data_IF_580281651589
#
_entry.id   IF_580281651589
#
_cell.length_a   1.000
_cell.length_b   1.000
_cell.length_c   1.000
_cell.angle_alpha   90.00
_cell.angle_beta   90.00
_cell.angle_gamma   90.00
#
_symmetry.space_group_name_H-M   'P 1'
#
loop_
_entity.id
_entity.type
_entity.pdbx_description
1 polymer ?
#
# COMPACT_ATOMS: atom_id res chain seq x y z
N UNK A 1 4.66 56.23 43.28
CA UNK A 1 5.33 56.27 42.26
C UNK A 1 4.95 54.74 41.42
N UNK A 2 3.84 55.12 40.55
CA UNK A 2 3.90 54.67 39.29
C UNK A 2 4.46 53.71 38.57
N UNK A 3 4.12 52.84 38.22
CA UNK A 3 2.71 52.62 37.09
C UNK A 3 2.46 51.27 35.95
N UNK A 4 1.94 50.88 36.40
CA UNK A 4 1.65 49.30 35.31
C UNK A 4 1.22 49.95 33.97
N UNK A 5 2.17 49.43 33.26
CA UNK A 5 2.29 49.87 31.69
C UNK A 5 1.66 48.50 31.36
N UNK A 6 0.37 48.66 30.30
CA UNK A 6 -0.47 47.96 29.45
C UNK A 6 0.15 48.00 28.13
N UNK A 7 0.61 46.40 27.95
CA UNK A 7 0.91 46.54 26.66
C UNK A 7 0.06 46.58 25.53
N UNK A 8 -0.59 47.39 24.99
CA UNK A 8 -1.68 47.88 24.13
C UNK A 8 -1.37 47.10 22.79
N UNK A 9 -2.34 46.32 22.25
CA UNK A 9 -2.18 45.76 21.04
C UNK A 9 -2.27 46.75 20.16
N UNK A 10 -1.39 47.18 19.40
CA UNK A 10 -1.47 48.66 18.13
C UNK A 10 -2.17 47.40 16.99
N UNK A 11 -2.94 46.95 16.53
CA UNK A 11 -4.00 46.79 15.81
C UNK A 11 -3.73 47.46 14.52
N UNK A 12 -3.26 48.04 13.68
CA UNK A 12 -3.51 48.50 12.42
C UNK A 12 -4.77 48.44 11.83
N UNK A 13 -5.52 49.32 11.42
CA UNK A 13 -6.84 48.70 11.23
C UNK A 13 -6.34 49.43 9.28
N UNK A 14 -5.70 48.54 8.56
CA UNK A 14 -6.14 48.82 7.28
C UNK A 14 -7.56 49.32 6.76
N UNK A 15 -7.51 50.14 6.54
CA UNK A 15 -8.45 51.04 5.65
C UNK A 15 -8.70 50.01 4.22
N UNK A 16 -9.17 48.66 4.27
CA UNK A 16 -9.70 48.12 2.97
C UNK A 16 -10.80 49.20 2.36
N UNK A 17 -10.44 50.01 1.74
CA UNK A 17 -10.98 50.65 0.35
C UNK A 17 -12.00 49.13 -0.56
N UNK A 18 -13.38 49.00 -0.11
CA UNK A 18 -13.28 47.72 -0.76
C UNK A 18 -13.68 48.60 -2.36
N UNK A 19 -12.96 48.62 -3.16
CA UNK A 19 -12.84 48.63 -4.25
C UNK A 19 -13.79 47.53 -4.80
N UNK A 20 -14.79 48.24 -5.71
CA UNK A 20 -15.64 47.23 -6.44
C UNK A 20 -15.06 46.46 -7.49
N UNK A 21 -14.16 45.20 -7.83
CA UNK A 21 -13.90 44.77 -8.56
C UNK A 21 -15.13 44.80 -9.40
N UNK A 22 -15.03 45.36 -10.55
CA UNK A 22 -15.94 45.58 -11.83
C UNK A 22 -16.59 44.22 -11.76
N UNK A 23 -18.13 43.60 -11.70
CA UNK A 23 -18.73 42.50 -12.17
C UNK A 23 -17.96 42.00 -12.92
N UNK A 24 -17.26 40.35 -13.04
CA UNK A 24 -16.76 40.09 -14.62
C UNK A 24 -17.52 40.42 -15.66
N UNK A 25 -17.08 41.08 -16.63
CA UNK A 25 -17.56 41.05 -17.80
C UNK A 25 -18.46 40.05 -18.45
N UNK A 26 -19.60 40.37 -18.83
CA UNK A 26 -20.93 39.25 -18.62
C UNK A 26 -20.21 38.61 -19.82
N UNK A 27 -19.03 38.46 -21.00
CA UNK A 27 -18.26 37.89 -21.73
C UNK A 27 -17.63 36.69 -20.85
N UNK A 28 -17.03 37.15 -19.91
CA UNK A 28 -16.04 36.12 -18.95
C UNK A 28 -16.73 35.09 -18.49
N UNK A 29 -18.07 35.36 -17.86
CA UNK A 29 -18.89 34.50 -17.10
C UNK A 29 -19.52 33.99 -18.01
N UNK A 30 -19.94 33.85 -19.00
CA UNK A 30 -20.31 32.95 -20.43
C UNK A 30 -18.92 32.13 -20.64
N UNK A 31 -18.09 32.75 -20.74
CA UNK A 31 -17.12 31.49 -21.01
C UNK A 31 -16.62 30.38 -20.20
N UNK A 32 -16.46 31.08 -18.76
CA UNK A 32 -16.31 30.11 -17.81
C UNK A 32 -17.51 29.15 -17.52
N UNK A 33 -18.82 29.69 -17.97
CA UNK A 33 -19.82 28.55 -17.81
C UNK A 33 -19.76 27.54 -19.27
N UNK A 34 -19.30 28.31 -20.41
CA UNK A 34 -19.17 27.03 -21.03
C UNK A 34 -17.92 26.53 -21.45
N UNK A 35 -16.96 26.83 -20.76
CA UNK A 35 -15.71 26.22 -19.96
C UNK A 35 -16.22 24.78 -19.25
N UNK A 36 -16.69 25.23 -18.29
CA UNK A 36 -17.55 23.96 -17.39
C UNK A 36 -18.34 23.12 -18.14
N UNK A 37 -19.36 23.65 -18.86
CA UNK A 37 -20.37 23.01 -19.63
C UNK A 37 -19.30 21.91 -20.78
N UNK A 38 -17.83 22.41 -20.88
CA UNK A 38 -17.40 21.59 -21.71
C UNK A 38 -16.75 20.77 -21.16
N UNK A 39 -16.15 20.80 -20.15
CA UNK A 39 -15.87 19.68 -18.94
C UNK A 39 -16.93 18.29 -18.60
N UNK A 40 -18.31 18.97 -18.40
CA UNK A 40 -18.85 18.28 -18.14
C UNK A 40 -19.26 17.56 -19.45
N UNK A 41 -19.55 17.70 -20.65
CA UNK A 41 -19.41 16.66 -22.00
C UNK A 41 -18.26 15.62 -21.80
N UNK A 42 -17.10 16.11 -21.62
CA UNK A 42 -16.07 15.52 -21.68
C UNK A 42 -15.96 14.25 -20.12
N UNK A 43 -16.90 15.18 -19.04
CA UNK A 43 -16.36 13.91 -18.30
C UNK A 43 -18.01 12.70 -18.32
N UNK A 44 -18.54 13.33 -19.22
CA UNK A 44 -19.67 12.69 -19.50
C UNK A 44 -19.40 11.52 -20.36
N UNK A 45 -18.49 11.42 -21.33
CA UNK A 45 -17.77 10.36 -22.18
C UNK A 45 -17.33 9.50 -21.37
N UNK A 46 -16.53 10.01 -20.24
CA UNK A 46 -15.31 9.21 -19.52
C UNK A 46 -15.99 8.80 -18.55
N UNK A 47 -17.29 9.24 -17.95
CA UNK A 47 -18.54 8.41 -17.21
C UNK A 47 -19.37 7.65 -17.64
N UNK A 48 -19.42 7.64 -18.89
CA UNK A 48 -20.22 7.02 -19.90
C UNK A 48 -19.10 5.57 -20.22
N UNK A 49 -18.18 6.01 -20.54
CA UNK A 49 -16.87 4.57 -20.69
C UNK A 49 -16.61 3.62 -19.47
N UNK A 50 -16.47 4.53 -18.04
CA UNK A 50 -16.41 3.74 -16.73
C UNK A 50 -17.55 2.85 -16.88
N UNK A 51 -19.18 3.53 -16.83
CA UNK A 51 -20.15 2.93 -16.92
C UNK A 51 -20.20 1.73 -17.71
N UNK A 52 -19.82 1.93 -18.82
CA UNK A 52 -19.61 0.19 -19.91
C UNK A 52 -18.87 -0.44 -19.26
N UNK A 53 -17.45 -0.11 -18.96
CA UNK A 53 -16.36 -0.96 -18.37
C UNK A 53 -16.82 -1.84 -17.13
N UNK A 54 -17.41 -0.99 -16.39
CA UNK A 54 -18.03 -1.83 -15.01
C UNK A 54 -19.45 -2.08 -15.01
N UNK A 55 -20.53 -1.47 -15.85
CA UNK A 55 -21.77 -2.43 -15.70
C UNK A 55 -22.79 -2.52 -16.90
N UNK A 56 -21.68 -2.48 -17.94
CA UNK A 56 -22.18 -3.21 -19.35
C UNK A 56 -20.78 -4.17 -18.92
N UNK A 57 -22.03 -5.92 -18.97
CA UNK A 57 -21.49 -6.53 -19.01
C UNK A 57 -20.96 -6.89 -20.25
N UNK A 58 -19.93 -7.05 -20.86
CA UNK A 58 -19.09 -7.19 -21.94
C UNK A 58 -18.91 -8.54 -22.18
N UNK A 59 -19.80 -8.75 -23.33
CA UNK A 59 -20.52 -10.25 -23.88
C UNK A 59 -19.15 -11.20 -23.12
N UNK A 60 -19.28 -11.81 -22.11
CA UNK A 60 -18.20 -13.01 -21.50
C UNK A 60 -18.04 -14.09 -22.55
N UNK A 61 -16.80 -14.21 -23.36
CA UNK A 61 -17.22 -15.63 -24.19
C UNK A 61 -18.15 -16.34 -23.22
N UNK A 62 -18.83 -17.34 -23.97
CA UNK A 62 -19.96 -18.57 -23.53
C UNK A 62 -18.97 -19.79 -23.52
N UNK A 63 -17.85 -19.97 -22.62
CA UNK A 63 -17.43 -20.51 -22.69
C UNK A 63 -17.96 -21.95 -22.52
N UNK A 64 -18.36 -23.02 -23.15
CA UNK A 64 -19.50 -24.11 -23.18
C UNK A 64 -19.27 -25.07 -22.11
N UNK A 65 -20.32 -24.50 -21.64
CA UNK A 65 -20.87 -25.17 -19.96
C UNK A 65 -20.61 -26.49 -20.13
N UNK A 66 -21.11 -26.88 -21.23
CA UNK A 66 -20.65 -28.59 -21.82
C UNK A 66 -19.47 -29.10 -22.56
N UNK A 67 -18.54 -29.01 -21.76
CA UNK A 67 -17.74 -30.24 -22.20
C UNK A 67 -17.96 -30.95 -22.03
N UNK A 68 -17.65 -32.31 -22.20
CA UNK A 68 -18.44 -33.65 -22.43
C UNK A 68 -18.31 -33.81 -21.03
N UNK A 69 -19.27 -34.56 -20.32
CA UNK A 69 -19.80 -34.70 -18.80
C UNK A 69 -18.60 -35.47 -18.29
N UNK A 70 -17.97 -36.39 -18.91
CA UNK A 70 -16.96 -37.22 -18.38
C UNK A 70 -15.30 -36.51 -18.52
N UNK A 71 -15.55 -35.57 -19.54
CA UNK A 71 -13.94 -35.06 -19.12
C UNK A 71 -13.81 -33.76 -18.08
N UNK A 72 -15.30 -33.26 -17.68
CA UNK A 72 -15.08 -32.20 -17.20
C UNK A 72 -15.18 -33.27 -15.33
N UNK A 73 -15.71 -33.89 -15.42
CA UNK A 73 -15.64 -35.13 -14.40
C UNK A 73 -13.77 -35.92 -13.87
N UNK A 74 -13.43 -35.87 -14.92
CA UNK A 74 -11.74 -35.91 -14.79
C UNK A 74 -11.37 -35.05 -14.61
N UNK A 75 -11.39 -33.68 -15.29
CA UNK A 75 -10.20 -32.38 -14.74
C UNK A 75 -10.57 -32.44 -13.51
N UNK A 76 -12.02 -32.04 -13.01
CA UNK A 76 -12.50 -31.43 -11.55
C UNK A 76 -11.76 -32.86 -11.02
N UNK A 77 -11.50 -34.06 -10.70
CA UNK A 77 -11.14 -34.80 -9.60
C UNK A 77 -9.58 -34.77 -9.66
N UNK A 78 -9.13 -35.05 -10.56
CA UNK A 78 -7.49 -35.44 -11.06
C UNK A 78 -7.09 -34.13 -10.70
N UNK A 79 -7.35 -32.82 -11.81
CA UNK A 79 -6.71 -31.85 -11.29
C UNK A 79 -6.89 -31.26 -10.41
N UNK A 80 -8.15 -30.77 -9.77
CA UNK A 80 -7.85 -30.08 -8.76
C UNK A 80 -7.60 -29.97 -7.24
N UNK A 81 -7.73 -32.51 -7.19
CA UNK A 81 -7.38 -33.06 -6.38
C UNK A 81 -5.61 -32.85 -6.26
N UNK A 82 -5.64 -33.26 -6.81
CA UNK A 82 -3.90 -33.62 -6.92
C UNK A 82 -3.39 -31.85 -6.58
N UNK A 83 -3.92 -30.93 -7.46
CA UNK A 83 -3.44 -29.60 -6.68
C UNK A 83 -3.62 -28.77 -5.07
N UNK A 84 -4.62 -29.88 -4.60
CA UNK A 84 -5.18 -29.17 -3.38
C UNK A 84 -4.28 -30.55 -2.51
N UNK A 85 -4.01 -31.21 -2.92
CA UNK A 85 -2.54 -32.41 -2.31
C UNK A 85 -1.52 -31.47 -2.47
N UNK A 86 -0.68 -31.46 -3.62
CA UNK A 86 0.30 -30.17 -3.23
C UNK A 86 0.32 -29.39 -2.56
N UNK A 87 -1.17 -28.39 -2.31
CA UNK A 87 -0.68 -27.32 -1.81
C UNK A 87 -0.46 -27.83 -0.47
N UNK A 88 -1.24 -28.89 0.24
CA UNK A 88 -1.31 -29.57 1.87
C UNK A 88 0.24 -29.84 1.17
N UNK A 89 0.99 -30.55 0.83
CA UNK A 89 2.41 -30.98 0.97
C UNK A 89 3.48 -29.37 1.29
N UNK A 90 2.78 -28.87 0.27
CA UNK A 90 3.39 -27.19 0.40
C UNK A 90 3.75 -26.59 1.70
N UNK A 91 1.80 -26.42 2.43
CA UNK A 91 2.08 -26.13 3.77
C UNK A 91 2.74 -27.07 4.83
N UNK A 92 2.69 -28.18 4.42
CA UNK A 92 2.84 -28.69 5.43
C UNK A 92 4.70 -29.05 5.69
N UNK A 93 5.34 -28.83 4.55
CA UNK A 93 6.56 -28.74 4.53
C UNK A 93 6.86 -27.08 5.08
N UNK A 94 6.49 -26.13 4.59
CA UNK A 94 6.86 -24.56 5.20
C UNK A 94 6.33 -25.11 6.74
N UNK A 95 5.00 -25.28 7.04
CA UNK A 95 5.30 -25.56 8.86
C UNK A 95 5.96 -26.68 9.57
N UNK A 96 6.34 -27.79 9.02
CA UNK A 96 7.09 -28.53 9.62
C UNK A 96 8.33 -27.74 9.54
N UNK A 97 9.55 -26.74 8.58
CA UNK A 97 10.18 -25.92 8.55
C UNK A 97 10.46 -25.23 9.49
N UNK A 98 9.12 -24.30 9.72
CA UNK A 98 8.90 -23.21 10.67
C UNK A 98 9.07 -24.09 11.83
N UNK A 99 8.08 -24.93 12.90
CA UNK A 99 8.24 -25.75 14.10
C UNK A 99 10.07 -26.13 13.99
N UNK A 100 10.84 -26.73 12.68
CA UNK A 100 12.17 -27.04 12.95
C UNK A 100 13.15 -25.97 13.79
N UNK A 101 12.83 -24.73 12.93
CA UNK A 101 13.22 -23.21 12.95
C UNK A 101 12.81 -22.87 15.18
N UNK A 102 11.59 -22.74 15.08
CA UNK A 102 11.21 -23.04 16.35
C UNK A 102 11.93 -23.54 17.60
N UNK A 103 12.01 -25.02 17.26
CA UNK A 103 12.62 -25.53 17.97
C UNK A 103 13.82 -25.34 18.29
N UNK A 104 14.48 -25.14 17.34
CA UNK A 104 15.99 -24.71 17.48
C UNK A 104 16.33 -23.69 18.01
N UNK A 105 15.41 -22.41 17.90
CA UNK A 105 15.71 -21.61 18.47
C UNK A 105 14.91 -21.45 19.80
N UNK A 106 14.40 -22.34 20.29
CA UNK A 106 13.94 -22.86 22.05
C UNK A 106 15.27 -23.06 22.78
N UNK A 107 15.62 -24.23 22.11
CA UNK A 107 16.89 -24.88 22.76
C UNK A 107 17.81 -23.91 23.08
N UNK A 108 18.11 -23.04 21.65
CA UNK A 108 19.56 -21.87 21.96
C UNK A 108 19.05 -21.30 22.88
N UNK A 109 17.84 -20.69 23.33
CA UNK A 109 17.95 -19.78 24.58
C UNK A 109 17.62 -20.25 26.00
N UNK A 110 16.79 -21.73 25.94
CA UNK A 110 16.98 -22.46 26.84
C UNK A 110 18.75 -23.00 27.09
N UNK A 111 19.58 -23.22 26.90
CA UNK A 111 20.92 -23.03 26.71
C UNK A 111 21.68 -21.50 27.42
N UNK A 112 21.29 -20.65 26.71
CA UNK A 112 21.94 -19.12 27.04
C UNK A 112 21.10 -19.11 28.49
N UNK A 113 19.85 -19.13 28.71
CA UNK A 113 19.50 -18.85 29.87
C UNK A 113 20.07 -19.71 31.24
N UNK A 114 20.40 -20.70 30.72
CA UNK A 114 21.46 -21.81 31.98
C UNK A 114 23.38 -21.24 32.10
N UNK A 115 23.73 -20.32 31.08
CA UNK A 115 24.88 -19.86 30.82
C UNK A 115 25.00 -18.58 31.58
N UNK A 116 23.90 -17.92 30.91
CA UNK A 116 24.22 -15.91 31.08
C UNK A 116 22.58 -15.51 31.29
N UNK A 117 22.53 -14.81 32.61
CA UNK A 117 20.89 -14.14 32.75
C UNK A 117 20.63 -13.13 31.99
N UNK A 118 21.69 -12.28 31.71
CA UNK A 118 22.43 -11.26 30.89
C UNK A 118 22.08 -11.04 29.91
N UNK A 119 22.69 -12.19 29.37
CA UNK A 119 22.14 -12.60 27.74
C UNK A 119 20.90 -12.84 27.51
N UNK A 120 20.40 -13.79 28.17
CA UNK A 120 18.79 -14.26 28.03
C UNK A 120 18.10 -12.79 27.88
N UNK A 121 18.22 -12.53 28.89
CA UNK A 121 17.43 -10.69 29.52
C UNK A 121 17.31 -9.74 28.36
N UNK A 122 18.75 -9.41 27.36
CA UNK A 122 18.65 -9.18 26.46
C UNK A 122 18.58 -9.60 25.09
N UNK A 123 18.26 -10.98 24.62
CA UNK A 123 17.55 -11.51 23.84
C UNK A 123 16.41 -11.78 23.72
N UNK A 124 15.76 -11.49 24.55
CA UNK A 124 14.38 -12.05 25.07
C UNK A 124 13.26 -10.08 25.00
N UNK A 125 14.25 -9.23 24.91
CA UNK A 125 13.81 -8.16 25.20
C UNK A 125 13.14 -7.83 23.96
N UNK A 126 11.49 -7.44 23.89
CA UNK A 126 11.17 -7.20 22.39
C UNK A 126 11.72 -5.79 21.75
N UNK A 127 12.09 -5.30 20.92
CA UNK A 127 11.85 -4.13 20.12
C UNK A 127 10.38 -3.75 20.01
N UNK A 128 9.82 -2.00 20.33
CA UNK A 128 8.83 -1.85 20.26
C UNK A 128 8.16 -1.89 18.94
N UNK A 129 8.87 -1.89 17.68
CA UNK A 129 8.49 -2.13 16.41
C UNK A 129 9.85 -2.82 15.64
N UNK A 130 10.08 -3.93 15.59
CA UNK A 130 10.75 -4.24 14.51
C UNK A 130 10.05 -3.33 13.01
N UNK A 131 10.74 -3.35 12.24
CA UNK A 131 10.56 -2.99 10.43
C UNK A 131 11.61 -3.35 10.19
N UNK A 132 10.60 -4.14 8.88
CA UNK A 132 11.43 -4.80 7.72
C UNK A 132 12.10 -3.67 7.20
N UNK A 133 13.49 -3.90 6.76
CA UNK A 133 13.97 -2.65 5.65
C UNK A 133 13.87 -2.93 4.34
N UNK A 134 13.79 -1.47 4.21
CA UNK A 134 12.95 -0.92 2.86
C UNK A 134 13.63 -1.71 1.78
N UNK A 135 15.05 -1.70 1.79
CA UNK A 135 15.97 -2.60 1.10
C UNK A 135 16.02 -4.04 0.67
N UNK A 136 14.60 -4.38 1.89
CA UNK A 136 14.41 -6.02 1.69
C UNK A 136 13.32 -6.08 0.86
N UNK A 137 13.59 -5.95 -0.49
CA UNK A 137 12.72 -6.05 -1.63
C UNK A 137 12.20 -7.55 -2.46
N UNK A 138 10.26 -7.31 -2.85
CA UNK A 138 9.72 -8.48 -2.79
C UNK A 138 11.13 -9.22 -4.20
N UNK A 139 10.72 -9.93 -4.31
CA UNK A 139 11.29 -11.47 -5.19
C UNK A 139 11.00 -10.71 -6.60
N UNK A 140 11.34 -11.07 -7.47
CA UNK A 140 10.84 -10.29 -8.78
C UNK A 140 10.97 -11.15 -10.07
N UNK A 141 10.09 -11.25 -11.05
CA UNK A 141 10.47 -12.99 -11.84
C UNK A 141 11.56 -12.38 -12.78
N UNK A 142 12.06 -11.79 -13.33
CA UNK A 142 13.20 -10.76 -14.25
C UNK A 142 14.45 -9.87 -13.09
N UNK A 143 15.75 -10.73 -13.08
CA UNK A 143 16.56 -9.60 -12.07
C UNK A 143 16.71 -8.68 -12.39
N UNK A 144 16.93 -7.18 -12.28
CA UNK A 144 16.97 -5.86 -12.65
C UNK A 144 18.50 -5.75 -12.73
N UNK A 145 19.20 -5.03 -13.74
CA UNK A 145 20.19 -4.59 -14.60
C UNK A 145 21.42 -4.66 -13.46
N UNK A 146 20.92 -4.48 -12.74
CA UNK A 146 22.28 -4.71 -11.27
C UNK A 146 21.55 -5.26 -10.39
N UNK A 147 22.01 -6.56 -10.19
CA UNK A 147 21.61 -7.28 -9.16
C UNK A 147 21.61 -6.81 -7.59
N UNK A 148 22.47 -6.35 -7.12
CA UNK A 148 23.65 -5.90 -6.15
C UNK A 148 24.53 -5.21 -6.33
N UNK A 149 23.82 -3.87 -5.32
CA UNK A 149 24.90 -3.00 -4.99
C UNK A 149 26.18 -3.21 -4.14
N UNK A 150 27.32 -3.17 -4.82
CA UNK A 150 28.06 -3.10 -3.93
C UNK A 150 28.73 -2.34 -2.97
N UNK A 151 28.05 -0.98 -3.63
CA UNK A 151 28.57 0.54 -3.09
C UNK A 151 27.56 0.81 -2.09
N UNK A 152 26.89 0.26 -1.36
CA UNK A 152 25.95 0.85 -0.27
C UNK A 152 26.59 1.41 0.64
N UNK A 153 25.99 2.66 1.33
CA UNK A 153 26.87 2.75 2.75
C UNK A 153 25.52 3.30 3.56
N UNK A 154 25.69 2.83 4.69
CA UNK A 154 24.50 3.68 6.17
C UNK A 154 23.80 4.98 5.87
N UNK A 155 22.95 5.25 6.10
CA UNK A 155 22.21 6.79 5.93
C UNK A 155 22.72 8.00 7.28
N UNK A 156 22.96 9.25 6.78
CA UNK A 156 24.00 9.42 7.57
C UNK A 156 22.77 10.39 8.86
N UNK A 157 23.28 9.62 9.97
CA UNK A 157 21.77 10.04 11.27
C UNK A 157 21.69 11.61 11.57
N UNK A 158 22.33 12.43 10.47
CA UNK A 158 21.74 14.03 10.38
C UNK A 158 20.78 13.83 10.03
N UNK A 159 19.75 13.10 8.47
CA UNK A 159 18.86 13.30 7.33
C UNK A 159 17.88 12.60 7.59
N UNK A 160 17.31 12.67 8.98
CA UNK A 160 15.98 12.08 9.44
C UNK A 160 15.20 13.21 9.86
#
# INVERSE_FOLDING_TARGET
>A
MSGKLTQSLHRAHAIVTRGYAAAPSANKVADAAAARARQHSLTGSHNELLKRVLFEPGVRPTIPSKRDGEVMEQEETVIKQAWALEQEHLESRRNEERKRKFLAMKEAHDILKQESETLYKGAVWRDVAPLFPRQMRIPTQTPPKVIWDYTWKAPDASSS
#
